data_IF_166129314053
#
_entry.id   IF_166129314053
#
_cell.length_a   1.000
_cell.length_b   1.000
_cell.length_c   1.000
_cell.angle_alpha   90.00
_cell.angle_beta   90.00
_cell.angle_gamma   90.00
#
_symmetry.space_group_name_H-M   'P 1'
#
loop_
_entity.id
_entity.type
_entity.pdbx_description
1 polymer ?
#
# COMPACT_ATOMS: atom_id res chain seq x y z
N UNK A 1 -5.86 -24.34 51.01
CA UNK A 1 -6.72 -23.38 50.27
C UNK A 1 -5.60 -22.98 48.86
N UNK A 2 -6.12 -22.38 47.97
CA UNK A 2 -5.99 -22.93 46.41
C UNK A 2 -5.07 -21.76 46.33
N UNK A 3 -3.67 -22.34 45.77
CA UNK A 3 -2.65 -21.34 44.79
C UNK A 3 -3.35 -21.22 43.25
N UNK A 4 -4.44 -20.53 43.20
CA UNK A 4 -5.22 -20.11 42.12
C UNK A 4 -4.73 -19.01 41.77
N UNK A 5 -4.23 -17.98 42.87
CA UNK A 5 -3.65 -16.09 42.10
C UNK A 5 -2.55 -16.51 41.84
N UNK A 6 -1.68 -17.49 41.61
CA UNK A 6 -0.02 -17.54 40.75
C UNK A 6 -0.25 -17.86 39.29
N UNK A 7 -1.70 -18.17 38.95
CA UNK A 7 -2.04 -18.10 37.71
C UNK A 7 -2.31 -16.35 36.36
N UNK A 8 -2.76 -15.54 37.27
CA UNK A 8 -2.70 -14.11 36.71
C UNK A 8 -1.32 -13.30 36.09
N UNK A 9 -0.54 -13.85 36.81
CA UNK A 9 0.96 -13.54 36.45
C UNK A 9 1.79 -14.03 35.01
N UNK A 10 1.01 -15.25 34.82
CA UNK A 10 1.44 -15.72 33.88
C UNK A 10 0.60 -15.52 32.39
N UNK A 11 -0.20 -14.54 32.68
CA UNK A 11 -1.13 -13.79 31.51
C UNK A 11 -0.80 -12.37 30.91
N UNK A 12 0.22 -11.60 32.04
CA UNK A 12 1.25 -10.46 31.39
C UNK A 12 2.05 -10.46 30.44
N UNK A 13 2.89 -11.75 30.48
CA UNK A 13 3.90 -11.87 30.06
C UNK A 13 3.23 -12.33 28.44
N UNK A 14 2.40 -13.24 28.10
CA UNK A 14 2.12 -13.01 26.83
C UNK A 14 1.55 -12.40 25.96
N UNK A 15 1.39 -10.83 26.31
CA UNK A 15 0.81 -9.81 25.92
C UNK A 15 2.50 -8.93 25.62
N UNK A 16 3.09 -8.96 26.53
CA UNK A 16 4.45 -8.53 26.42
C UNK A 16 5.31 -9.07 25.16
N UNK A 17 5.47 -10.16 24.72
CA UNK A 17 5.59 -11.16 23.62
C UNK A 17 4.96 -10.57 22.50
N UNK A 18 4.00 -10.56 22.21
CA UNK A 18 2.93 -9.71 21.11
C UNK A 18 3.73 -8.10 20.67
N UNK A 19 3.86 -7.42 21.92
CA UNK A 19 4.35 -5.75 21.50
C UNK A 19 5.78 -5.98 21.42
N UNK A 20 6.77 -6.60 21.98
CA UNK A 20 7.93 -6.71 21.89
C UNK A 20 8.58 -7.21 20.28
N UNK A 21 7.47 -8.42 20.48
CA UNK A 21 7.80 -8.78 18.32
C UNK A 21 7.53 -7.70 17.45
N UNK A 22 6.29 -7.44 17.42
CA UNK A 22 5.78 -6.34 16.73
C UNK A 22 6.70 -5.17 16.27
N UNK A 23 7.38 -4.63 17.86
CA UNK A 23 7.92 -3.73 17.76
C UNK A 23 9.09 -3.98 17.00
N UNK A 24 10.27 -5.22 17.37
CA UNK A 24 11.41 -5.84 17.04
C UNK A 24 11.14 -5.81 15.17
N UNK A 25 10.14 -6.24 14.62
CA UNK A 25 9.84 -6.50 13.56
C UNK A 25 9.55 -5.38 12.64
N UNK A 26 8.77 -4.35 13.47
CA UNK A 26 9.23 -2.89 12.97
C UNK A 26 10.48 -2.23 12.85
N UNK A 27 11.61 -2.27 14.23
CA UNK A 27 12.76 -1.88 13.93
C UNK A 27 13.50 -2.26 13.18
N UNK A 28 13.75 -3.22 12.85
CA UNK A 28 14.31 -4.10 11.92
C UNK A 28 14.60 -3.73 10.48
N UNK A 29 12.68 -3.61 10.10
CA UNK A 29 12.46 -3.13 9.36
C UNK A 29 12.83 -1.77 9.24
N UNK A 30 12.91 -0.29 9.63
CA UNK A 30 13.47 1.04 9.59
C UNK A 30 15.19 0.75 9.58
N UNK A 31 15.96 0.01 10.52
CA UNK A 31 17.00 -0.30 10.66
C UNK A 31 17.91 -0.54 8.91
N UNK A 32 16.87 -1.51 8.67
CA UNK A 32 17.35 -2.29 7.21
C UNK A 32 17.23 -1.49 5.99
N UNK A 33 16.11 -0.13 6.15
CA UNK A 33 15.83 0.59 4.95
C UNK A 33 16.85 1.69 5.20
N UNK A 34 17.58 2.05 6.13
CA UNK A 34 18.36 2.95 6.85
C UNK A 34 19.98 2.50 6.30
N UNK A 35 20.16 1.69 6.82
CA UNK A 35 22.16 1.36 7.13
C UNK A 35 22.02 0.44 5.85
N UNK A 36 21.49 -0.53 5.59
CA UNK A 36 21.74 -1.81 4.67
C UNK A 36 21.60 -1.24 3.29
N UNK A 37 20.98 -0.73 2.93
CA UNK A 37 20.67 -0.25 1.46
C UNK A 37 21.03 1.03 0.85
N UNK A 38 21.89 1.09 0.22
CA UNK A 38 22.41 2.08 -0.19
C UNK A 38 21.71 2.35 -1.89
N UNK A 39 21.64 3.75 -1.84
CA UNK A 39 20.46 4.20 -3.08
C UNK A 39 21.74 4.61 -4.27
N UNK A 40 21.94 3.48 -4.69
CA UNK A 40 22.18 3.75 -6.16
C UNK A 40 21.30 3.19 -6.91
N UNK A 41 20.71 3.98 -7.96
CA UNK A 41 20.15 3.58 -9.25
C UNK A 41 21.08 2.94 -10.40
N UNK A 42 20.59 2.02 -11.05
CA UNK A 42 21.58 1.31 -11.68
C UNK A 42 21.16 1.72 -13.54
N UNK A 43 19.95 2.60 -13.28
CA UNK A 43 19.78 3.37 -14.75
C UNK A 43 19.93 5.11 -14.45
N UNK A 44 20.76 5.48 -13.42
CA UNK A 44 21.01 6.57 -13.51
C UNK A 44 22.28 6.79 -14.53
N UNK A 45 22.72 5.83 -15.42
CA UNK A 45 23.50 5.87 -16.36
C UNK A 45 23.49 6.09 -17.61
N UNK A 46 21.87 5.83 -18.40
CA UNK A 46 21.88 6.33 -19.50
C UNK A 46 20.19 7.17 -19.67
N UNK A 47 20.72 8.80 -20.52
CA UNK A 47 19.99 9.13 -21.48
C UNK A 47 19.26 10.40 -20.53
N UNK A 48 20.03 11.90 -20.08
CA UNK A 48 19.88 12.99 -19.81
C UNK A 48 18.59 13.86 -20.54
N UNK A 49 18.11 13.08 -21.89
CA UNK A 49 17.06 13.96 -22.13
C UNK A 49 15.21 13.64 -22.31
N UNK A 50 14.64 12.63 -21.45
CA UNK A 50 13.63 12.37 -21.74
C UNK A 50 12.71 12.36 -20.49
N UNK A 51 13.36 12.56 -19.31
CA UNK A 51 13.27 12.22 -17.74
C UNK A 51 11.94 13.58 -17.19
N UNK A 52 11.89 14.88 -17.70
CA UNK A 52 11.30 15.90 -17.70
C UNK A 52 9.93 16.01 -17.74
N UNK A 53 9.94 15.25 -18.85
CA UNK A 53 8.24 15.29 -19.67
C UNK A 53 8.03 14.03 -19.01
N UNK A 54 8.15 13.12 -18.49
CA UNK A 54 7.22 11.90 -18.02
C UNK A 54 7.47 12.33 -16.42
N UNK A 55 8.14 13.23 -15.84
CA UNK A 55 7.51 13.32 -14.50
C UNK A 55 7.04 14.59 -14.18
N UNK A 56 6.71 15.54 -15.35
CA UNK A 56 5.71 16.27 -15.37
C UNK A 56 4.10 16.19 -16.11
N UNK A 57 4.11 15.14 -16.40
CA UNK A 57 2.62 14.18 -17.33
C UNK A 57 1.85 13.95 -15.95
N UNK A 58 1.13 15.15 -15.18
CA UNK A 58 0.53 14.99 -14.05
C UNK A 58 -1.31 14.06 -14.59
N UNK A 59 -1.23 14.12 -15.49
CA UNK A 59 -2.32 13.14 -16.00
C UNK A 59 -2.43 11.61 -17.16
N UNK A 60 -3.01 10.86 -16.94
CA UNK A 60 -3.43 9.43 -17.97
C UNK A 60 -3.04 10.19 -19.46
N UNK A 61 -4.75 11.17 -19.59
CA UNK A 61 -4.49 12.04 -20.99
C UNK A 61 -3.48 12.60 -21.66
N UNK A 62 -2.21 12.68 -20.70
CA UNK A 62 -1.21 13.40 -21.14
C UNK A 62 -0.18 12.36 -21.83
N UNK A 63 -0.06 11.14 -21.21
CA UNK A 63 0.11 10.07 -21.66
C UNK A 63 -0.52 9.72 -22.62
N UNK A 64 -1.38 9.44 -23.01
CA UNK A 64 -2.35 8.94 -24.13
C UNK A 64 -2.49 9.77 -25.25
N UNK A 65 -1.95 11.28 -24.80
CA UNK A 65 -1.65 12.10 -26.15
C UNK A 65 -0.37 11.66 -26.82
N UNK A 66 0.46 11.35 -25.68
CA UNK A 66 1.95 11.22 -26.13
C UNK A 66 2.13 9.92 -27.02
N UNK A 67 1.23 8.88 -26.87
CA UNK A 67 1.08 7.51 -27.06
C UNK A 67 0.59 7.55 -28.72
N UNK A 68 -0.87 8.47 -29.12
CA UNK A 68 -1.33 8.47 -30.14
C UNK A 68 -0.19 9.06 -31.22
N UNK A 69 0.67 10.44 -30.39
CA UNK A 69 1.54 10.45 -31.40
C UNK A 69 2.47 10.13 -31.86
N UNK A 70 3.54 9.01 -30.64
CA UNK A 70 4.24 7.66 -31.18
C UNK A 70 3.42 6.99 -32.04
N UNK A 71 2.18 6.33 -32.03
CA UNK A 71 1.64 5.56 -32.94
C UNK A 71 1.74 6.33 -34.37
N UNK A 72 1.70 7.31 -34.50
CA UNK A 72 1.29 8.28 -36.25
C UNK A 72 2.85 7.98 -36.59
N UNK A 73 3.75 8.24 -35.81
CA UNK A 73 5.27 8.04 -36.10
C UNK A 73 5.47 6.79 -36.84
N UNK A 74 5.36 5.70 -35.91
CA UNK A 74 5.13 4.49 -36.21
C UNK A 74 4.42 4.25 -37.63
N UNK A 75 3.52 4.26 -37.73
CA UNK A 75 2.77 4.75 -38.86
C UNK A 75 3.32 4.94 -40.17
N UNK A 76 4.16 6.20 -39.82
CA UNK A 76 4.73 6.60 -41.03
C UNK A 76 5.75 5.72 -41.41
N UNK A 77 6.79 5.75 -40.07
CA UNK A 77 7.84 4.88 -41.02
C UNK A 77 7.26 3.33 -41.42
N UNK A 78 6.52 2.73 -41.00
CA UNK A 78 5.96 1.47 -41.26
C UNK A 78 5.67 1.68 -42.70
N UNK A 79 5.11 2.73 -43.23
CA UNK A 79 5.05 2.94 -44.71
C UNK A 79 6.00 3.05 -45.52
N UNK A 80 6.88 4.00 -44.86
CA UNK A 80 8.70 3.79 -45.77
C UNK A 80 9.20 2.74 -45.60
N UNK A 81 9.16 1.95 -44.68
CA UNK A 81 9.94 0.84 -44.76
C UNK A 81 9.27 -0.03 -45.70
N UNK A 82 7.95 -0.39 -45.81
CA UNK A 82 7.64 -0.73 -46.92
C UNK A 82 7.99 -0.26 -48.07
N UNK A 83 7.43 0.87 -48.56
CA UNK A 83 8.38 1.34 -49.65
C UNK A 83 9.73 0.67 -50.17
N UNK A 84 10.58 1.21 -48.89
CA UNK A 84 12.18 1.24 -49.39
C UNK A 84 12.58 -0.48 -49.25
N UNK A 85 11.74 -1.46 -48.78
CA UNK A 85 11.89 -2.65 -48.53
C UNK A 85 13.46 -3.25 -47.47
N UNK A 86 13.49 -2.16 -46.98
CA UNK A 86 14.90 -2.63 -45.78
C UNK A 86 14.33 -3.21 -44.66
N UNK A 87 15.12 -4.12 -44.10
CA UNK A 87 15.25 -4.94 -43.14
C UNK A 87 15.28 -3.80 -41.98
N UNK A 88 14.29 -3.66 -40.91
CA UNK A 88 14.70 -2.91 -39.88
C UNK A 88 14.37 -3.51 -38.74
N UNK A 89 15.07 -2.93 -37.61
CA UNK A 89 15.10 -3.52 -36.17
C UNK A 89 13.79 -3.33 -35.22
N UNK A 90 13.09 -3.80 -35.06
CA UNK A 90 11.76 -3.29 -34.24
C UNK A 90 12.45 -2.93 -33.22
N UNK A 91 13.25 -3.96 -32.33
CA UNK A 91 13.14 -3.74 -31.01
C UNK A 91 14.08 -2.58 -30.64
N UNK A 92 15.31 -2.03 -31.42
CA UNK A 92 16.22 -1.11 -30.99
C UNK A 92 15.79 0.09 -31.95
N UNK A 93 15.64 0.54 -32.83
CA UNK A 93 14.76 1.00 -33.61
C UNK A 93 13.92 2.16 -33.09
N UNK A 94 14.36 3.42 -33.31
CA UNK A 94 12.74 4.75 -33.11
C UNK A 94 12.27 4.48 -34.48
N UNK A 95 10.98 4.95 -34.76
CA UNK A 95 10.05 5.05 -33.38
C UNK A 95 9.54 4.24 -32.54
N UNK A 96 9.80 2.72 -33.24
CA UNK A 96 9.16 1.70 -32.33
C UNK A 96 9.74 1.08 -31.13
N UNK A 97 11.08 1.63 -30.47
CA UNK A 97 11.40 1.46 -29.00
C UNK A 97 10.73 2.15 -28.48
N UNK A 98 10.18 4.20 -29.02
CA UNK A 98 9.15 4.92 -28.16
C UNK A 98 8.08 4.58 -28.05
N UNK A 99 7.18 3.45 -29.06
CA UNK A 99 5.64 3.17 -29.13
C UNK A 99 5.83 2.31 -27.61
N UNK A 100 6.66 1.59 -27.82
CA UNK A 100 7.23 -0.02 -27.10
C UNK A 100 7.41 0.22 -25.46
N UNK A 101 7.90 1.71 -25.06
CA UNK A 101 8.67 2.20 -23.48
C UNK A 101 6.86 2.92 -23.31
N UNK A 102 6.52 3.53 -24.17
CA UNK A 102 5.32 4.43 -23.71
C UNK A 102 3.91 3.03 -23.44
N UNK A 103 3.83 2.45 -24.26
CA UNK A 103 2.58 0.70 -23.79
C UNK A 103 2.98 0.30 -22.56
N UNK A 104 4.55 0.16 -22.50
CA UNK A 104 4.84 -0.68 -20.90
C UNK A 104 4.77 0.03 -19.83
N UNK A 105 4.84 2.00 -19.81
CA UNK A 105 4.48 2.41 -18.88
C UNK A 105 3.02 3.04 -18.35
N UNK A 106 2.17 2.72 -19.67
CA UNK A 106 0.47 2.71 -19.29
C UNK A 106 0.52 1.62 -18.91
N UNK A 107 0.48 0.66 -19.24
CA UNK A 107 -0.29 -0.73 -18.35
C UNK A 107 0.50 -0.70 -17.39
N UNK A 108 1.54 -0.22 -16.96
CA UNK A 108 2.38 -0.61 -15.59
C UNK A 108 1.61 0.69 -15.01
N UNK A 109 1.38 2.10 -15.30
CA UNK A 109 0.34 2.81 -14.61
C UNK A 109 -1.14 2.05 -14.41
N UNK A 110 -1.89 1.63 -15.19
CA UNK A 110 -3.24 1.09 -15.20
C UNK A 110 -3.35 0.01 -14.49
N UNK A 111 -2.26 -0.82 -14.38
CA UNK A 111 -2.30 -1.89 -13.09
C UNK A 111 -1.89 -1.21 -11.77
N UNK A 112 -1.17 -0.93 -11.65
CA UNK A 112 -1.07 0.30 -10.35
C UNK A 112 -2.03 0.91 -9.78
N UNK A 113 -3.02 1.65 -10.82
CA UNK A 113 -4.08 2.45 -10.16
C UNK A 113 -5.14 1.37 -9.99
N UNK A 114 -5.29 0.48 -10.55
CA UNK A 114 -6.12 -1.15 -10.32
C UNK A 114 -5.54 -1.54 -9.11
N UNK A 115 -4.62 -1.45 -8.42
CA UNK A 115 -4.19 -2.01 -7.01
C UNK A 115 -4.59 -1.12 -6.37
N UNK A 116 -4.06 0.11 -6.16
CA UNK A 116 -4.64 1.42 -5.33
C UNK A 116 -6.08 0.93 -5.17
N UNK A 117 -6.82 0.88 -6.05
CA UNK A 117 -7.98 1.45 -6.15
C UNK A 117 -8.53 -0.36 -5.57
N UNK A 118 -7.75 -1.74 -5.32
CA UNK A 118 -8.28 -2.44 -4.36
C UNK A 118 -8.34 -2.45 -3.13
N UNK A 119 -6.58 -1.62 -2.81
CA UNK A 119 -6.47 -1.47 -1.19
C UNK A 119 -7.59 -0.56 -1.00
N UNK A 120 -7.92 0.34 -1.46
CA UNK A 120 -8.89 1.32 -0.85
C UNK A 120 -10.10 0.61 -0.46
N UNK A 121 -10.36 -0.14 -1.51
CA UNK A 121 -12.07 -1.06 -1.55
C UNK A 121 -11.79 -1.81 -0.10
N UNK A 122 -11.10 -2.63 -0.68
CA UNK A 122 -10.88 -3.35 1.28
C UNK A 122 -10.24 -3.26 2.09
N UNK A 123 -9.21 -2.24 1.85
CA UNK A 123 -9.37 -1.35 3.44
C UNK A 123 -10.87 -0.31 4.11
N UNK A 124 -11.82 -0.31 3.27
CA UNK A 124 -12.96 0.47 3.66
C UNK A 124 -13.76 -0.81 4.16
N UNK A 125 -13.67 -1.72 3.99
CA UNK A 125 -14.45 -3.41 3.74
C UNK A 125 -13.61 -3.55 5.66
N UNK A 126 -12.42 -3.73 5.50
CA UNK A 126 -12.21 -3.72 6.75
C UNK A 126 -12.25 -3.09 8.15
N UNK A 127 -12.89 -1.64 7.73
CA UNK A 127 -12.95 -0.35 8.46
C UNK A 127 -14.37 -0.76 8.54
N UNK A 128 -15.26 -0.90 7.64
CA UNK A 128 -16.86 -1.23 7.99
C UNK A 128 -16.99 -2.37 9.06
N UNK A 129 -15.92 -3.42 8.95
CA UNK A 129 -16.38 -4.40 9.86
C UNK A 129 -15.98 -4.13 10.87
N UNK A 130 -14.83 -3.60 10.84
CA UNK A 130 -14.22 -3.32 12.51
C UNK A 130 -15.62 -1.93 13.51
N UNK A 131 -16.40 -1.12 12.25
CA UNK A 131 -16.94 -0.40 12.77
C UNK A 131 -18.28 -1.10 13.40
N UNK A 132 -18.49 -1.93 12.57
CA UNK A 132 -20.24 -3.10 12.64
C UNK A 132 -19.48 -3.96 14.36
N UNK A 133 -18.02 -4.31 14.51
CA UNK A 133 -17.74 -5.17 15.65
C UNK A 133 -17.83 -4.05 16.54
N UNK A 134 -17.22 -2.92 16.60
CA UNK A 134 -17.33 -2.03 17.83
C UNK A 134 -18.65 -1.64 18.21
N UNK A 135 -19.90 -1.55 17.46
CA UNK A 135 -21.54 -1.57 17.61
C UNK A 135 -21.85 -3.27 18.36
N UNK A 136 -21.69 -4.11 18.24
CA UNK A 136 -21.83 -5.05 18.52
C UNK A 136 -21.55 -5.48 19.68
N UNK A 137 -19.97 -4.74 20.32
CA UNK A 137 -19.60 -5.23 21.13
C UNK A 137 -20.47 -4.66 22.60
N UNK A 138 -21.14 -3.63 22.09
CA UNK A 138 -22.28 -3.24 23.30
C UNK A 138 -22.86 -4.30 24.16
N UNK A 139 -23.67 -4.75 23.28
CA UNK A 139 -24.39 -6.07 22.98
C UNK A 139 -23.98 -7.42 23.75
N UNK A 140 -22.65 -7.94 22.95
CA UNK A 140 -22.04 -8.97 22.82
C UNK A 140 -20.58 -8.97 22.68
N UNK A 141 -19.84 -8.64 23.64
CA UNK A 141 -18.78 -8.61 23.96
C UNK A 141 -17.66 -9.59 22.81
N UNK A 142 -17.82 -10.39 23.23
CA UNK A 142 -17.39 -11.54 22.36
C UNK A 142 -17.44 -11.48 20.73
N UNK A 143 -18.00 -11.34 20.66
CA UNK A 143 -18.50 -11.65 19.41
C UNK A 143 -17.94 -9.94 18.66
N UNK A 144 -18.09 -9.04 19.24
CA UNK A 144 -17.87 -7.70 19.02
C UNK A 144 -16.63 -7.69 18.39
N UNK A 145 -15.77 -7.84 19.71
CA UNK A 145 -14.45 -8.52 19.42
C UNK A 145 -13.86 -8.90 18.76
N UNK A 146 -14.20 -10.12 17.97
CA UNK A 146 -13.79 -10.90 16.91
C UNK A 146 -13.69 -10.09 16.15
N UNK A 147 -15.10 -9.41 15.48
CA UNK A 147 -15.19 -8.68 14.21
C UNK A 147 -14.23 -7.48 14.57
N UNK A 148 -14.38 -6.67 15.60
CA UNK A 148 -13.17 -5.55 15.44
C UNK A 148 -11.59 -6.00 15.39
N UNK A 149 -10.89 -7.03 15.73
CA UNK A 149 -10.33 -7.80 15.37
C UNK A 149 -9.62 -8.06 13.91
N UNK A 150 -11.10 -9.28 13.50
CA UNK A 150 -10.57 -9.04 12.19
C UNK A 150 -10.88 -8.02 10.78
N UNK A 151 -11.34 -6.75 11.46
CA UNK A 151 -11.49 -5.77 10.57
C UNK A 151 -10.17 -5.21 10.54
N UNK A 152 -9.41 -5.24 11.63
CA UNK A 152 -8.22 -4.31 11.54
C UNK A 152 -6.93 -5.15 11.29
N UNK A 153 -7.12 -6.27 11.30
CA UNK A 153 -6.18 -7.56 10.47
C UNK A 153 -5.84 -7.10 8.99
N UNK A 154 -7.67 -7.52 8.39
CA UNK A 154 -7.75 -7.32 7.38
C UNK A 154 -7.19 -5.69 6.40
N UNK A 155 -7.00 -4.49 7.43
CA UNK A 155 -7.03 -3.05 6.94
C UNK A 155 -5.15 -3.20 7.23
N UNK A 156 -4.56 -3.90 8.08
CA UNK A 156 -3.27 -4.24 8.48
C UNK A 156 -2.77 -5.20 6.93
N UNK A 157 -2.75 -6.06 6.87
CA UNK A 157 -3.28 -7.01 6.07
C UNK A 157 -3.00 -6.15 4.23
N UNK A 158 -3.80 -5.18 3.80
CA UNK A 158 -4.24 -4.50 1.97
C UNK A 158 -3.03 -3.37 2.45
N UNK A 159 -2.85 -2.88 3.94
CA UNK A 159 -1.61 -1.93 4.05
C UNK A 159 -0.15 -2.14 3.78
N UNK A 160 -0.13 -3.43 4.14
CA UNK A 160 1.60 -4.17 4.20
C UNK A 160 2.03 -3.91 2.25
N UNK A 161 3.06 -3.82 2.25
CA UNK A 161 3.64 -2.89 0.86
C UNK A 161 4.08 -4.64 0.22
N UNK A 162 3.28 -4.67 -1.03
CA UNK A 162 3.10 -5.79 -1.67
C UNK A 162 4.67 -5.56 -2.41
N UNK A 163 5.58 -6.60 -2.17
CA UNK A 163 7.56 -6.49 -2.38
C UNK A 163 7.21 -6.88 -4.09
N UNK A 164 7.56 -5.43 -4.88
CA UNK A 164 7.64 -5.66 -6.21
C UNK A 164 9.01 -4.91 -6.61
N UNK A 165 9.76 -5.78 -7.27
CA UNK A 165 10.99 -5.23 -7.53
C UNK A 165 11.14 -4.55 -8.69
N UNK A 166 10.65 -3.86 -8.91
CA UNK A 166 10.68 -2.79 -10.15
C UNK A 166 10.83 -1.41 -10.56
N UNK A 167 10.45 -0.99 -9.10
CA UNK A 167 10.10 0.17 -9.26
C UNK A 167 10.63 1.83 -9.03
N UNK A 168 11.42 2.51 -9.75
CA UNK A 168 11.83 3.64 -9.76
C UNK A 168 10.88 4.84 -10.13
N UNK A 169 9.41 4.79 -10.27
CA UNK A 169 9.00 5.58 -11.00
C UNK A 169 8.10 6.32 -9.77
N UNK A 170 8.00 7.41 -10.31
CA UNK A 170 6.75 8.28 -9.53
C UNK A 170 5.10 7.73 -9.45
N UNK A 171 5.32 6.99 -10.44
CA UNK A 171 3.94 6.59 -9.32
C UNK A 171 3.80 5.31 -7.88
N UNK A 172 5.14 5.27 -8.02
CA UNK A 172 5.52 3.77 -6.55
C UNK A 172 5.79 5.34 -5.67
N UNK A 173 6.02 6.17 -5.70
CA UNK A 173 6.08 7.42 -4.86
C UNK A 173 4.45 7.56 -4.43
N UNK A 174 4.04 7.85 -5.72
CA UNK A 174 2.02 8.19 -5.21
C UNK A 174 1.56 6.71 -4.33
N UNK A 175 1.65 5.39 -4.59
CA UNK A 175 1.21 4.02 -3.88
C UNK A 175 1.71 4.16 -2.24
N UNK A 176 2.94 4.56 -2.33
CA UNK A 176 3.62 4.78 -1.01
C UNK A 176 2.98 5.83 0.04
N UNK A 177 2.53 7.12 -0.91
CA UNK A 177 2.01 8.34 -0.12
C UNK A 177 0.58 7.62 0.35
N UNK A 178 -0.34 6.84 -0.50
CA UNK A 178 -1.61 6.68 -0.27
C UNK A 178 -1.72 5.48 0.37
N UNK A 179 -0.22 4.41 1.17
CA UNK A 179 -0.54 3.67 1.68
C UNK A 179 0.08 3.93 3.10
N UNK A 180 1.25 5.31 3.39
CA UNK A 180 1.34 6.18 4.46
C UNK A 180 -0.03 6.58 5.15
N UNK A 181 -0.75 7.18 3.90
CA UNK A 181 -2.02 8.38 4.95
C UNK A 181 -2.72 6.97 5.14
N UNK A 182 -3.14 6.07 4.31
CA UNK A 182 -4.10 4.73 5.09
C UNK A 182 -3.49 3.91 6.54
N UNK A 183 -1.89 3.71 6.35
CA UNK A 183 -1.57 3.45 8.06
C UNK A 183 -1.60 4.42 8.85
N UNK A 184 -1.85 5.50 8.69
CA UNK A 184 -1.71 6.65 9.73
C UNK A 184 -3.08 6.98 10.22
N UNK A 185 -4.28 6.63 9.56
CA UNK A 185 -5.47 6.91 9.34
C UNK A 185 -6.14 5.53 10.19
N UNK A 186 -5.27 4.36 10.19
CA UNK A 186 -5.89 2.90 10.85
C UNK A 186 -4.88 3.02 12.31
N UNK A 187 -3.90 3.57 12.61
CA UNK A 187 -3.41 4.11 13.85
C UNK A 187 -4.76 4.80 14.19
N UNK A 188 -4.49 6.04 14.08
CA UNK A 188 -5.65 6.91 14.42
C UNK A 188 -7.04 6.35 15.04
N UNK A 189 -7.42 5.50 13.83
CA UNK A 189 -8.93 4.75 14.17
C UNK A 189 -8.39 3.45 15.66
N UNK A 190 -7.15 3.08 16.01
CA UNK A 190 -6.77 2.29 16.75
C UNK A 190 -7.31 2.86 18.31
N UNK A 191 -6.31 3.95 17.99
CA UNK A 191 -6.34 5.17 19.44
C UNK A 191 -7.90 5.74 19.89
N UNK A 192 -8.69 5.42 18.46
CA UNK A 192 -9.93 6.00 18.88
C UNK A 192 -11.14 5.18 19.55
N UNK A 193 -10.65 3.75 19.18
CA UNK A 193 -10.79 2.59 19.93
C UNK A 193 -11.01 1.84 20.98
N UNK A 194 -9.24 2.30 21.50
CA UNK A 194 -9.51 2.24 22.34
C UNK A 194 -9.54 3.00 23.72
N UNK A 195 -9.55 4.84 23.43
CA UNK A 195 -10.18 5.45 24.15
C UNK A 195 -11.73 5.02 24.09
N UNK A 196 -12.47 4.91 23.44
CA UNK A 196 -13.67 4.28 23.57
C UNK A 196 -13.82 2.83 24.47
N UNK A 197 -13.23 1.77 24.21
CA UNK A 197 -13.29 0.91 24.81
C UNK A 197 -12.45 1.23 26.49
N UNK A 198 -11.99 2.40 26.97
CA UNK A 198 -11.59 2.66 28.30
C UNK A 198 -12.43 3.23 28.81
N UNK A 199 -13.38 4.33 28.17
CA UNK A 199 -14.30 4.97 28.68
C UNK A 199 -15.72 3.92 28.94
N UNK A 200 -16.27 3.01 28.12
CA UNK A 200 -17.04 1.84 28.43
C UNK A 200 -16.50 1.15 29.60
N UNK A 201 -15.29 1.09 30.26
CA UNK A 201 -14.74 -0.23 31.22
C UNK A 201 -15.00 0.89 32.45
N UNK A 202 -14.89 2.22 32.39
CA UNK A 202 -15.14 2.77 33.83
C UNK A 202 -16.39 2.69 33.92
N UNK A 203 -17.52 2.86 32.84
CA UNK A 203 -18.79 3.21 33.52
C UNK A 203 -19.14 1.90 34.14
N UNK A 204 -19.04 0.95 33.23
CA UNK A 204 -19.46 -0.61 33.57
C UNK A 204 -19.21 -0.65 35.00
N UNK A 205 -17.82 -0.38 35.77
CA UNK A 205 -17.18 -0.32 36.86
C UNK A 205 -17.78 0.51 37.95
N UNK A 206 -18.11 1.40 37.67
CA UNK A 206 -19.18 2.62 38.68
C UNK A 206 -20.78 2.02 38.81
N UNK A 207 -21.10 1.47 37.52
CA UNK A 207 -22.49 0.51 37.53
C UNK A 207 -22.62 -0.65 38.67
N UNK A 208 -20.99 -1.53 38.58
CA UNK A 208 -21.52 -2.43 39.30
C UNK A 208 -20.74 -2.43 41.01
N UNK A 209 -20.50 -0.85 41.37
CA UNK A 209 -19.50 -0.46 42.49
C UNK A 209 -20.90 0.05 43.54
N UNK A 210 -22.07 0.60 42.93
CA UNK A 210 -23.29 1.21 43.21
C UNK A 210 -24.64 -0.27 43.63
N UNK A 211 -24.19 -1.52 43.31
CA UNK A 211 -25.19 -2.24 43.88
C UNK A 211 -24.16 -3.35 44.46
#
# INVERSE_FOLDING_TARGET
MNKKWCSYESYSHRHAYCAVSALTAQTLRHAYLRWIQPQDSALEKYNPSFKDKIKKATSIEALDKEYAKAQEEVKKAEKEIKESNRKVNRVTEEPFKTERELKTAIQNWERRSEEIRKTRFFWTCGLVIAIVGSVLFVKWTWFGLSFVIAGLTQMIWWISPSFSFNEASAEYHRMLENKFFLSLLTLVFIFVLWFLFCKFKMEKKSSEAVK
#
